data_IF_325112542086
#
_entry.id   IF_325112542086
#
_cell.length_a   1.000
_cell.length_b   1.000
_cell.length_c   1.000
_cell.angle_alpha   90.00
_cell.angle_beta   90.00
_cell.angle_gamma   90.00
#
_symmetry.space_group_name_H-M   'P 1'
#
loop_
_entity.id
_entity.type
_entity.pdbx_description
1 polymer ?
#
# COMPACT_ATOMS: atom_id res chain seq x y z
N UNK A 1 -17.27 -22.91 44.08
CA UNK A 1 -18.32 -21.58 43.13
C UNK A 1 -17.34 -20.24 42.66
N UNK A 2 -16.61 -19.84 43.64
CA UNK A 2 -15.80 -18.45 43.29
C UNK A 2 -14.85 -19.18 42.40
N UNK A 3 -14.12 -20.10 42.68
CA UNK A 3 -12.82 -20.35 41.23
C UNK A 3 -13.73 -20.83 39.87
N UNK A 4 -14.62 -21.20 39.77
CA UNK A 4 -15.43 -21.85 38.65
C UNK A 4 -15.62 -20.22 37.97
N UNK A 5 -15.89 -19.46 38.85
CA UNK A 5 -16.51 -17.96 38.27
C UNK A 5 -15.46 -17.17 37.85
N UNK A 6 -14.13 -17.29 38.13
CA UNK A 6 -13.23 -16.60 38.23
C UNK A 6 -12.73 -17.38 36.53
N UNK A 7 -12.54 -18.81 36.55
CA UNK A 7 -12.36 -19.63 35.45
C UNK A 7 -13.19 -19.00 34.01
N UNK A 8 -14.44 -18.68 34.19
CA UNK A 8 -15.29 -18.55 33.40
C UNK A 8 -15.07 -16.60 33.02
N UNK A 9 -14.95 -16.26 33.70
CA UNK A 9 -14.63 -14.52 33.79
C UNK A 9 -12.93 -14.77 33.01
N UNK A 10 -12.06 -15.07 33.26
CA UNK A 10 -10.46 -15.15 32.21
C UNK A 10 -11.09 -15.76 31.38
N UNK A 11 -11.80 -16.72 30.88
CA UNK A 11 -11.87 -17.53 29.55
C UNK A 11 -12.61 -16.34 28.58
N UNK A 12 -13.76 -15.98 29.25
CA UNK A 12 -14.05 -14.67 28.55
C UNK A 12 -13.67 -13.83 27.82
N UNK A 13 -12.77 -13.06 29.26
CA UNK A 13 -12.14 -12.15 28.61
C UNK A 13 -11.16 -12.22 27.29
N UNK A 14 -10.55 -13.52 27.29
CA UNK A 14 -9.47 -14.26 26.77
C UNK A 14 -10.37 -14.07 25.26
N UNK A 15 -11.53 -14.53 25.12
CA UNK A 15 -12.11 -15.08 24.03
C UNK A 15 -12.79 -13.66 23.32
N UNK A 16 -12.95 -12.83 23.98
CA UNK A 16 -14.32 -11.88 23.14
C UNK A 16 -13.46 -10.05 23.96
N UNK A 17 -12.73 -10.24 24.84
CA UNK A 17 -11.83 -8.65 24.76
C UNK A 17 -10.83 -8.31 23.82
N UNK A 18 -9.77 -9.67 24.49
CA UNK A 18 -8.56 -9.64 23.77
C UNK A 18 -8.71 -9.23 22.13
N UNK A 19 -9.44 -9.86 20.92
CA UNK A 19 -9.36 -10.34 19.83
C UNK A 19 -10.03 -9.18 19.67
N UNK A 20 -10.72 -8.21 20.35
CA UNK A 20 -11.36 -6.98 20.04
C UNK A 20 -10.26 -5.72 20.10
N UNK A 21 -9.48 -5.70 20.98
CA UNK A 21 -8.40 -5.09 21.26
C UNK A 21 -7.36 -5.25 20.24
N UNK A 22 -7.06 -6.55 19.93
CA UNK A 22 -6.06 -6.81 18.56
C UNK A 22 -6.67 -6.02 17.34
N UNK A 23 -7.65 -6.03 17.08
CA UNK A 23 -8.47 -6.01 15.96
C UNK A 23 -8.57 -4.23 15.97
N UNK A 24 -8.49 -3.38 16.82
CA UNK A 24 -8.06 -1.81 16.86
C UNK A 24 -6.68 -1.75 16.49
N UNK A 25 -5.90 -2.56 17.15
CA UNK A 25 -4.21 -2.22 17.34
C UNK A 25 -3.80 -2.60 15.58
N UNK A 26 -4.49 -3.59 15.11
CA UNK A 26 -4.17 -3.79 13.66
C UNK A 26 -4.96 -3.01 12.37
N UNK A 27 -6.32 -2.30 12.90
CA UNK A 27 -6.69 -1.52 12.12
C UNK A 27 -5.97 0.17 12.11
N UNK A 28 -5.54 0.55 13.34
CA UNK A 28 -5.06 1.63 13.32
C UNK A 28 -3.58 1.54 12.40
N UNK A 29 -3.05 0.04 12.81
CA UNK A 29 -1.65 -0.08 11.83
C UNK A 29 -2.16 -0.09 10.56
N UNK A 30 -3.46 -0.80 10.34
CA UNK A 30 -3.45 -0.50 8.78
C UNK A 30 -3.59 0.83 8.15
N UNK A 31 -4.78 1.99 9.15
CA UNK A 31 -4.90 3.52 8.45
C UNK A 31 -3.52 3.55 8.28
N UNK A 32 -2.65 3.64 9.35
CA UNK A 32 -1.09 4.52 9.29
C UNK A 32 -0.55 4.02 8.41
N UNK A 33 -0.49 3.02 7.45
CA UNK A 33 0.47 2.04 6.57
C UNK A 33 -0.47 2.98 5.30
N UNK A 34 -1.64 3.12 5.04
CA UNK A 34 -1.97 3.42 3.98
C UNK A 34 -1.97 5.39 3.64
N UNK A 35 -2.24 6.25 4.97
CA UNK A 35 -1.52 7.19 5.34
C UNK A 35 -0.23 7.44 4.64
N UNK A 36 1.00 6.64 4.99
CA UNK A 36 2.43 6.29 4.37
C UNK A 36 2.53 6.14 3.36
N UNK A 37 1.53 5.11 2.82
CA UNK A 37 1.71 5.16 1.34
C UNK A 37 1.10 5.87 0.55
N UNK A 38 0.02 7.04 1.05
CA UNK A 38 -0.12 8.45 0.47
C UNK A 38 1.17 9.30 0.01
N UNK A 39 1.65 9.21 1.61
CA UNK A 39 2.71 10.04 1.77
C UNK A 39 4.13 9.55 0.36
N UNK A 40 3.76 8.18 0.28
CA UNK A 40 5.12 7.92 -0.58
C UNK A 40 4.33 8.29 -2.48
N UNK A 41 3.27 8.18 -2.04
CA UNK A 41 2.27 8.70 -4.00
C UNK A 41 3.15 9.83 -4.03
N UNK A 42 2.92 10.42 -2.72
CA UNK A 42 2.72 12.07 -2.68
C UNK A 42 4.67 12.92 -3.36
N UNK A 43 5.17 11.46 -3.07
CA UNK A 43 7.00 11.98 -2.85
C UNK A 43 6.79 11.70 -4.36
N UNK A 44 7.00 10.10 -4.97
CA UNK A 44 6.58 9.61 -6.04
C UNK A 44 6.64 11.27 -7.09
N UNK A 45 5.35 11.43 -7.11
CA UNK A 45 4.73 12.42 -7.94
C UNK A 45 5.68 14.06 -7.78
N UNK A 46 6.23 14.39 -6.87
CA UNK A 46 7.22 15.02 -6.64
C UNK A 46 8.71 14.94 -7.75
N UNK A 47 8.76 13.48 -7.38
CA UNK A 47 10.09 13.68 -7.74
C UNK A 47 10.03 13.69 -9.37
N UNK A 48 9.23 13.68 -10.17
CA UNK A 48 8.63 13.77 -11.46
C UNK A 48 8.69 15.35 -11.94
N UNK A 49 8.96 16.42 -11.21
CA UNK A 49 8.92 17.72 -11.45
C UNK A 49 10.50 18.27 -10.76
N UNK A 50 10.69 17.80 -9.76
CA UNK A 50 11.91 18.49 -9.29
C UNK A 50 13.41 17.68 -8.60
N UNK A 51 13.25 16.68 -8.91
CA UNK A 51 14.25 15.55 -9.45
C UNK A 51 14.96 15.57 -7.85
N UNK A 52 14.36 16.06 -6.97
CA UNK A 52 14.68 15.64 -5.36
C UNK A 52 14.31 14.06 -5.17
N UNK A 53 15.42 13.25 -4.45
CA UNK A 53 15.25 11.85 -3.35
C UNK A 53 14.23 12.58 -2.32
N UNK A 54 13.03 11.65 -2.17
CA UNK A 54 12.58 11.30 -0.97
C UNK A 54 12.69 10.43 -0.30
N UNK A 55 12.79 10.34 1.21
CA UNK A 55 12.66 9.21 1.86
C UNK A 55 11.29 8.78 2.65
N UNK A 56 10.89 8.29 2.68
CA UNK A 56 9.43 8.06 3.35
C UNK A 56 9.24 6.57 3.89
N UNK A 57 9.22 6.38 5.62
CA UNK A 57 9.14 5.31 6.49
C UNK A 57 7.43 4.40 6.05
N UNK A 58 7.84 3.74 6.00
CA UNK A 58 6.18 2.73 6.24
C UNK A 58 6.39 1.31 6.97
N UNK A 59 5.60 1.22 7.82
CA UNK A 59 5.68 0.39 9.12
C UNK A 59 5.00 -0.87 8.06
N UNK A 60 6.06 -1.52 8.09
CA UNK A 60 5.37 -3.31 7.32
C UNK A 60 4.71 -3.91 8.49
N UNK A 61 5.03 -3.85 9.52
CA UNK A 61 4.19 -4.72 10.55
C UNK A 61 4.26 -4.41 12.19
N UNK A 62 3.45 -4.43 13.06
CA UNK A 62 2.96 -3.93 14.52
C UNK A 62 2.81 -5.22 15.59
N UNK A 63 3.43 -5.29 16.59
CA UNK A 63 2.78 -6.03 17.76
C UNK A 63 2.08 -5.28 18.89
N UNK A 64 1.58 -6.52 19.24
CA UNK A 64 0.15 -6.58 20.37
C UNK A 64 0.78 -5.82 21.77
N UNK A 65 -0.08 -4.77 22.33
CA UNK A 65 0.64 -4.48 23.68
C UNK A 65 0.83 -5.39 24.24
N UNK A 66 2.06 -6.01 25.41
CA UNK A 66 2.12 -6.73 26.51
C UNK A 66 0.97 -6.40 27.57
N UNK A 67 -0.07 -7.91 27.52
CA UNK A 67 -0.56 -7.53 28.64
C UNK A 67 -0.43 -8.96 30.15
N UNK A 68 -0.54 -8.09 31.38
CA UNK A 68 0.02 -9.36 32.35
C UNK A 68 -0.55 -10.75 32.45
N UNK A 69 -2.21 -10.85 31.83
CA UNK A 69 -2.69 -11.81 31.74
C UNK A 69 -3.56 -12.63 30.74
N UNK A 70 -2.63 -11.73 29.44
CA UNK A 70 -3.31 -12.60 28.37
C UNK A 70 -2.75 -13.08 27.40
N UNK A 71 -3.01 -13.72 26.57
CA UNK A 71 -1.44 -14.26 25.31
C UNK A 71 -1.98 -14.05 23.94
N UNK A 72 -1.43 -13.22 23.92
CA UNK A 72 -1.39 -12.04 22.59
C UNK A 72 -0.98 -13.77 21.31
N UNK A 73 -1.27 -13.17 19.52
CA UNK A 73 -1.22 -13.80 19.07
C UNK A 73 0.53 -13.29 18.20
N UNK A 74 1.49 -13.93 17.46
CA UNK A 74 2.53 -13.12 16.86
C UNK A 74 2.28 -12.18 16.55
N UNK A 75 3.50 -11.37 16.09
CA UNK A 75 3.28 -9.71 15.66
C UNK A 75 3.04 -9.84 14.32
N UNK A 76 1.90 -8.84 14.01
CA UNK A 76 1.70 -8.65 12.73
C UNK A 76 3.30 -8.57 11.42
N UNK A 77 2.68 -9.31 10.58
CA UNK A 77 3.83 -8.83 9.06
C UNK A 77 3.04 -8.17 8.24
N UNK A 78 3.97 -8.02 7.40
CA UNK A 78 3.71 -7.23 6.19
C UNK A 78 4.80 -7.06 5.08
N UNK A 79 4.39 -7.25 3.63
CA UNK A 79 5.46 -7.56 2.87
C UNK A 79 4.65 -5.77 1.66
N UNK A 80 6.42 -5.34 1.52
CA UNK A 80 5.53 -4.32 0.52
C UNK A 80 7.04 -5.05 -0.57
N UNK A 81 6.56 -5.00 -2.04
CA UNK A 81 6.81 -5.44 -3.16
C UNK A 81 6.87 -4.88 -4.31
N UNK A 82 7.61 -4.73 -5.29
CA UNK A 82 7.11 -4.29 -6.61
C UNK A 82 6.81 -5.72 -7.55
N UNK A 83 5.47 -5.35 -8.51
CA UNK A 83 5.48 -6.17 -9.56
C UNK A 83 5.20 -5.82 -10.78
N UNK A 84 5.07 -6.60 -12.00
CA UNK A 84 5.13 -6.03 -13.16
C UNK A 84 6.15 -5.06 -13.91
N UNK A 85 7.36 -4.90 -13.34
CA UNK A 85 8.55 -4.35 -13.77
C UNK A 85 9.16 -4.88 -14.64
N UNK A 86 8.76 -6.00 -15.27
CA UNK A 86 9.25 -6.57 -16.35
C UNK A 86 8.58 -7.09 -17.36
N UNK A 87 7.39 -6.98 -17.12
CA UNK A 87 6.24 -7.57 -17.69
C UNK A 87 5.05 -6.77 -18.24
N UNK A 88 4.81 -5.55 -17.66
CA UNK A 88 3.45 -4.83 -17.59
C UNK A 88 4.10 -3.43 -17.97
N UNK A 89 3.52 -2.84 -19.67
CA UNK A 89 4.12 -2.01 -20.25
C UNK A 89 2.61 -1.08 -20.58
N UNK A 90 2.86 0.66 -20.36
CA UNK A 90 2.23 1.20 -20.54
C UNK A 90 2.18 1.82 -22.12
N UNK A 91 1.03 1.49 -23.08
CA UNK A 91 1.34 1.97 -24.27
C UNK A 91 0.83 3.65 -24.58
N UNK A 92 1.57 4.65 -24.88
CA UNK A 92 1.25 5.53 -24.95
C UNK A 92 1.44 6.06 -26.27
N UNK A 93 0.32 6.81 -27.43
CA UNK A 93 -0.06 7.34 -28.30
C UNK A 93 -0.58 8.55 -28.79
N UNK A 94 0.16 9.50 -29.00
CA UNK A 94 -1.09 10.98 -29.13
C UNK A 94 -0.84 10.96 -30.97
N UNK A 95 -2.33 11.13 -31.15
CA UNK A 95 -2.39 10.83 -32.79
C UNK A 95 -3.08 12.50 -32.77
N UNK A 96 -2.71 12.98 -33.58
CA UNK A 96 -3.46 14.52 -34.30
C UNK A 96 -2.41 15.84 -33.43
N UNK A 97 -1.42 15.39 -33.02
CA UNK A 97 -0.60 16.40 -32.21
C UNK A 97 0.17 17.15 -33.01
N UNK A 98 -0.11 18.14 -32.98
CA UNK A 98 0.80 19.58 -33.60
C UNK A 98 1.88 19.95 -32.33
N UNK A 99 3.29 19.52 -32.84
CA UNK A 99 4.11 19.47 -31.74
C UNK A 99 4.95 20.18 -32.57
N UNK A 100 5.93 21.38 -31.95
CA UNK A 100 7.17 22.03 -32.39
C UNK A 100 8.61 21.38 -32.20
N UNK A 101 9.62 21.78 -32.35
CA UNK A 101 11.08 21.12 -32.48
C UNK A 101 11.19 19.59 -31.70
N UNK A 102 11.94 19.52 -30.88
CA UNK A 102 11.93 18.66 -31.10
C UNK A 102 10.87 16.96 -30.14
N UNK A 103 9.56 17.75 -29.89
CA UNK A 103 9.45 17.19 -29.19
C UNK A 103 7.57 16.32 -30.37
N UNK A 104 7.75 17.16 -31.70
CA UNK A 104 7.60 16.06 -32.44
C UNK A 104 7.96 15.19 -33.43
N UNK A 105 9.31 15.27 -33.36
CA UNK A 105 10.00 14.34 -33.69
C UNK A 105 10.05 12.71 -32.82
N UNK A 106 9.80 13.04 -31.83
CA UNK A 106 9.80 12.06 -30.22
C UNK A 106 7.86 11.18 -30.69
N UNK A 107 7.03 12.23 -31.21
CA UNK A 107 5.38 12.18 -30.74
C UNK A 107 4.93 11.84 -31.93
N UNK A 108 5.42 11.94 -33.47
CA UNK A 108 5.47 11.81 -34.74
C UNK A 108 3.95 10.70 -34.88
N UNK A 109 3.38 10.85 -34.06
CA UNK A 109 2.43 10.03 -34.51
C UNK A 109 2.81 8.25 -33.94
N UNK A 110 3.76 8.22 -33.15
CA UNK A 110 4.57 6.43 -32.93
C UNK A 110 4.01 6.51 -31.35
N UNK A 111 3.67 5.12 -31.44
CA UNK A 111 3.25 4.17 -30.05
C UNK A 111 4.55 4.44 -29.42
N UNK A 112 4.84 4.93 -28.17
CA UNK A 112 5.66 4.89 -26.98
C UNK A 112 5.38 3.73 -26.11
N UNK A 113 5.67 2.37 -25.84
CA UNK A 113 5.68 1.52 -24.89
C UNK A 113 6.67 1.80 -23.67
N UNK A 114 5.92 2.02 -22.47
CA UNK A 114 6.66 2.12 -21.47
C UNK A 114 6.42 1.48 -20.35
N UNK A 115 7.50 0.18 -20.42
CA UNK A 115 7.51 -0.62 -18.87
C UNK A 115 7.06 0.22 -17.50
N UNK A 116 6.30 -0.31 -16.98
CA UNK A 116 5.99 0.16 -15.43
C UNK A 116 5.59 -0.75 -14.65
N UNK A 117 5.82 -1.09 -13.44
CA UNK A 117 5.30 -2.33 -12.36
C UNK A 117 4.29 -1.48 -11.14
N UNK A 118 3.84 -2.26 -10.30
CA UNK A 118 3.23 -1.54 -9.47
C UNK A 118 3.55 -1.67 -8.27
N UNK A 119 3.63 -1.41 -7.07
CA UNK A 119 3.75 -1.10 -5.77
C UNK A 119 2.81 -1.93 -5.09
N UNK A 120 2.98 -2.79 -4.00
CA UNK A 120 2.19 -3.52 -3.18
C UNK A 120 2.72 -3.76 -2.22
N UNK A 121 1.49 -3.86 -1.04
CA UNK A 121 1.40 -3.79 -0.02
C UNK A 121 0.51 -4.80 0.30
N UNK A 122 1.23 -5.85 0.90
CA UNK A 122 0.29 -7.06 1.94
C UNK A 122 0.19 -7.20 2.63
N UNK A 123 -0.54 -7.04 3.76
CA UNK A 123 -0.52 -7.63 5.21
C UNK A 123 -0.71 -9.03 5.50
N UNK A 124 -0.57 -9.39 6.57
CA UNK A 124 -0.83 -10.41 7.07
C UNK A 124 -1.43 -10.04 8.74
N UNK A 125 -2.88 -10.05 9.12
CA UNK A 125 -3.48 -9.40 10.16
C UNK A 125 -3.18 -10.76 10.87
N UNK A 126 -3.76 -10.82 12.21
CA UNK A 126 -4.32 -12.24 13.17
C UNK A 126 -5.56 -12.16 13.04
N UNK A 127 -6.23 -10.96 13.29
CA UNK A 127 -7.31 -10.64 14.04
C UNK A 127 -8.74 -9.83 12.69
N UNK A 128 -7.46 -9.17 12.09
CA UNK A 128 -8.51 -8.32 11.29
C UNK A 128 -8.71 -9.20 9.74
N UNK A 129 -9.92 -9.59 9.40
CA UNK A 129 -10.03 -10.47 8.78
C UNK A 129 -10.44 -9.68 7.22
N UNK A 130 -9.73 -10.13 5.80
CA UNK A 130 -10.45 -9.51 4.58
C UNK A 130 -9.40 -8.04 4.54
N UNK A 131 -8.29 -7.65 5.05
CA UNK A 131 -7.46 -6.54 4.63
C UNK A 131 -6.79 -6.76 3.25
N UNK A 132 -7.33 -6.42 2.25
CA UNK A 132 -6.82 -6.35 0.83
C UNK A 132 -5.67 -5.97 0.57
N UNK A 133 -4.86 -6.15 -0.25
CA UNK A 133 -3.71 -5.37 -0.83
C UNK A 133 -4.09 -4.18 -1.05
N UNK A 134 -2.85 -3.20 -0.87
CA UNK A 134 -2.99 -1.99 -1.58
C UNK A 134 -1.41 -1.92 -2.17
N UNK A 135 -2.29 -1.25 -3.37
CA UNK A 135 -1.74 -1.24 -4.69
C UNK A 135 -1.39 0.47 -5.25
N UNK A 136 -0.07 0.45 -5.78
CA UNK A 136 0.05 2.35 -6.25
C UNK A 136 0.42 1.83 -7.38
N UNK A 137 -0.20 2.15 -8.64
CA UNK A 137 0.10 1.78 -9.98
C UNK A 137 -0.06 2.97 -10.71
N UNK A 138 0.64 3.85 -11.67
CA UNK A 138 0.47 4.76 -12.33
C UNK A 138 -0.08 6.45 -11.93
N UNK A 139 0.62 6.59 -10.44
CA UNK A 139 0.17 7.52 -9.68
C UNK A 139 -1.69 7.21 -8.65
N UNK A 140 -1.67 6.51 -8.76
CA UNK A 140 -3.36 6.32 -8.11
C UNK A 140 -3.08 5.04 -7.07
N UNK A 141 -3.70 5.30 -6.08
CA UNK A 141 -3.45 3.99 -4.54
C UNK A 141 -5.02 3.39 -4.56
N UNK A 142 -4.90 2.46 -4.74
CA UNK A 142 -6.25 1.83 -4.58
C UNK A 142 -5.91 0.26 -3.82
N UNK A 143 -7.27 -0.29 -3.18
CA UNK A 143 -7.33 -1.57 -2.10
C UNK A 143 -7.61 -2.22 -3.12
N UNK A 144 -7.27 -3.71 -2.95
CA UNK A 144 -7.22 -4.75 -3.85
C UNK A 144 -7.94 -5.82 -2.56
N UNK A 145 -9.17 -6.35 -2.73
CA UNK A 145 -9.60 -7.41 -2.02
C UNK A 145 -10.06 -8.46 -2.58
N UNK A 146 -10.70 -9.49 -2.44
CA UNK A 146 -11.24 -10.90 -3.11
C UNK A 146 -12.39 -10.07 -3.92
N UNK A 147 -13.37 -9.25 -3.48
CA UNK A 147 -14.24 -9.20 -4.26
C UNK A 147 -14.20 -8.01 -5.04
N UNK A 148 -13.32 -6.98 -5.28
CA UNK A 148 -13.12 -6.04 -5.87
C UNK A 148 -12.21 -4.82 -5.96
N UNK A 149 -12.08 -3.95 -6.19
CA UNK A 149 -11.05 -2.67 -6.48
C UNK A 149 -11.86 -1.63 -5.70
N UNK A 150 -10.81 -1.06 -4.74
CA UNK A 150 -11.61 0.43 -4.66
C UNK A 150 -10.48 1.68 -4.27
N UNK A 151 -10.47 2.60 -5.17
CA UNK A 151 -9.88 3.59 -5.33
C UNK A 151 -9.71 4.05 -3.83
N UNK A 152 -8.41 4.66 -3.39
CA UNK A 152 -7.70 5.33 -2.08
C UNK A 152 -7.58 6.87 -2.64
N UNK A 153 -7.17 6.46 -3.60
CA UNK A 153 -7.08 8.19 -4.16
C UNK A 153 -7.60 8.68 -5.36
N UNK A 154 -8.07 9.96 -6.13
CA UNK A 154 -8.29 10.09 -7.05
C UNK A 154 -6.96 9.70 -8.30
N UNK A 155 -7.27 9.42 -9.59
CA UNK A 155 -6.52 9.55 -10.19
C UNK A 155 -5.65 11.08 -10.86
N UNK A 156 -4.36 11.05 -11.00
CA UNK A 156 -3.95 12.43 -11.21
C UNK A 156 -3.23 12.47 -12.81
N UNK A 157 -3.49 11.02 -13.39
CA UNK A 157 -2.81 11.08 -14.58
C UNK A 157 -3.55 12.41 -15.79
N UNK A 158 -4.68 12.96 -15.71
CA UNK A 158 -5.27 13.61 -16.39
C UNK A 158 -5.61 14.77 -15.67
N UNK A 159 -4.95 15.96 -15.93
CA UNK A 159 -5.27 17.60 -14.92
C UNK A 159 -5.50 18.33 -16.47
N UNK A 160 -6.69 19.09 -16.74
CA UNK A 160 -6.87 19.77 -18.19
C UNK A 160 -6.21 19.32 -18.72
N UNK A 161 -5.31 20.16 -19.48
CA UNK A 161 -5.08 19.75 -20.86
C UNK A 161 -3.58 18.75 -20.53
N UNK A 162 -3.08 18.46 -19.65
CA UNK A 162 -2.21 17.67 -19.20
C UNK A 162 -1.71 15.84 -18.80
N UNK A 163 -1.51 15.31 -19.68
CA UNK A 163 -1.68 14.10 -19.22
C UNK A 163 -0.27 13.64 -18.93
N UNK A 164 -0.23 12.90 -17.39
CA UNK A 164 1.47 12.79 -16.39
C UNK A 164 1.33 11.13 -16.02
N UNK A 165 2.34 10.64 -17.01
CA UNK A 165 2.43 9.08 -16.74
C UNK A 165 3.93 8.75 -15.66
N UNK A 166 3.42 7.94 -14.78
CA UNK A 166 4.41 7.84 -13.58
C UNK A 166 4.43 6.51 -13.65
N UNK A 167 5.97 6.09 -14.72
CA UNK A 167 6.69 4.54 -14.73
C UNK A 167 7.50 4.40 -13.44
N UNK A 168 7.15 3.43 -12.89
CA UNK A 168 7.57 2.64 -11.81
C UNK A 168 8.86 1.70 -12.18
N UNK A 169 9.83 1.89 -12.82
CA UNK A 169 10.81 1.46 -12.43
C UNK A 169 11.89 0.52 -11.60
N UNK A 170 12.05 -0.57 -11.77
CA UNK A 170 12.94 -0.89 -10.02
C UNK A 170 12.15 -2.40 -9.59
N UNK A 171 13.26 -2.99 -8.81
CA UNK A 171 12.50 -4.28 -7.81
C UNK A 171 12.63 -3.86 -6.50
N UNK A 172 11.79 -4.09 -5.81
CA UNK A 172 11.86 -3.94 -4.05
C UNK A 172 11.28 -5.11 -3.53
N UNK A 173 11.68 -6.09 -2.71
CA UNK A 173 10.80 -6.81 -1.97
C UNK A 173 11.44 -7.03 -0.26
N UNK A 174 10.36 -6.46 0.47
CA UNK A 174 10.47 -5.99 1.96
C UNK A 174 9.93 -6.31 2.83
N UNK A 175 10.00 -7.52 3.73
CA UNK A 175 9.29 -8.18 4.24
C UNK A 175 9.86 -7.85 5.75
N UNK A 176 8.93 -7.36 6.76
CA UNK A 176 9.64 -7.23 7.99
C UNK A 176 8.18 -7.89 9.34
N UNK A 177 8.56 -8.52 10.12
CA UNK A 177 7.08 -8.55 11.40
C UNK A 177 7.42 -6.98 11.85
N UNK A 178 6.41 -7.06 12.53
CA UNK A 178 6.58 -6.11 14.02
C UNK A 178 7.96 -5.72 14.66
N UNK A 179 8.48 -4.42 15.01
CA UNK A 179 9.58 -4.06 15.45
C UNK A 179 8.73 -4.67 17.01
N UNK A 180 9.51 -5.52 18.10
CA UNK A 180 9.49 -6.15 19.39
C UNK A 180 10.19 -4.19 19.55
N UNK A 181 9.38 -3.68 20.43
CA UNK A 181 10.38 -2.22 21.31
C UNK A 181 10.18 -2.92 22.60
#
# INVERSE_FOLDING_TARGET
LLFGALILAFASYQAFVIPEQNRKVEFSHSQQVQQQLQELRNGLISITGDGDGRSVTVPLGTTYPDRAIAVNPGPVTGTLRTVGTTDDSVNASIANAITGGETGDYWNGTTHNLTTGALVYEPNYNVLDSTGQTWYENSVLYSRYREGVQPATGQRLISGSRLTLVALNGSLSLTRPGAAT
#
